data_IF_901904041721
#
_entry.id   IF_901904041721
#
_cell.length_a   1.000
_cell.length_b   1.000
_cell.length_c   1.000
_cell.angle_alpha   90.00
_cell.angle_beta   90.00
_cell.angle_gamma   90.00
#
_symmetry.space_group_name_H-M   'P 1'
#
loop_
_entity.id
_entity.type
_entity.pdbx_description
1 polymer ?
#
# COMPACT_ATOMS: atom_id res chain seq x y z
N UNK A 1 -20.17 31.44 -26.29
CA UNK A 1 -20.40 30.06 -26.19
C UNK A 1 -19.43 29.56 -25.39
N UNK A 2 -19.32 29.16 -24.28
CA UNK A 2 -18.75 28.72 -23.23
C UNK A 2 -19.04 27.28 -23.24
N UNK A 3 -18.34 26.17 -23.14
CA UNK A 3 -18.58 25.08 -23.56
C UNK A 3 -18.63 24.53 -21.51
N UNK A 4 -19.35 24.42 -21.28
CA UNK A 4 -19.70 23.94 -19.89
C UNK A 4 -18.80 22.32 -19.94
N UNK A 5 -18.21 22.27 -18.56
CA UNK A 5 -17.53 20.89 -18.86
C UNK A 5 -18.82 19.66 -17.96
N UNK A 6 -18.54 18.74 -19.44
CA UNK A 6 -19.66 17.46 -18.30
C UNK A 6 -19.00 17.02 -16.74
N UNK A 7 -20.05 16.96 -15.89
CA UNK A 7 -19.69 16.78 -14.66
C UNK A 7 -19.64 15.13 -15.03
N UNK A 8 -18.36 14.47 -14.52
CA UNK A 8 -18.06 13.45 -14.45
C UNK A 8 -19.06 12.80 -13.47
N UNK A 9 -19.27 11.51 -14.42
CA UNK A 9 -20.02 10.55 -13.84
C UNK A 9 -19.91 10.04 -12.34
N UNK A 10 -20.77 10.42 -11.59
CA UNK A 10 -20.40 10.23 -10.07
C UNK A 10 -20.67 8.97 -9.35
N UNK A 11 -20.59 7.78 -10.23
CA UNK A 11 -20.96 6.60 -9.41
C UNK A 11 -19.67 5.30 -10.24
N UNK A 12 -18.74 5.77 -10.27
CA UNK A 12 -17.36 4.71 -10.32
C UNK A 12 -16.57 4.31 -8.94
N UNK A 13 -17.35 5.49 -7.95
CA UNK A 13 -16.37 5.71 -6.80
C UNK A 13 -16.44 4.37 -5.73
N UNK A 14 -17.98 4.25 -5.50
CA UNK A 14 -18.31 3.39 -4.46
C UNK A 14 -18.22 2.06 -4.49
N UNK A 15 -17.19 1.21 -5.01
CA UNK A 15 -17.13 0.44 -4.99
C UNK A 15 -15.51 0.32 -5.25
N UNK A 16 -14.55 1.15 -5.32
CA UNK A 16 -13.08 1.36 -5.42
C UNK A 16 -12.27 0.34 -4.09
N UNK A 17 -13.14 0.60 -3.14
CA UNK A 17 -12.69 0.34 -1.74
C UNK A 17 -12.53 -1.36 -1.35
N UNK A 18 -14.07 -1.50 -1.85
CA UNK A 18 -14.00 -3.29 -1.82
C UNK A 18 -13.49 -3.81 -3.01
N UNK A 19 -13.02 -3.25 -4.29
CA UNK A 19 -12.19 -4.07 -4.96
C UNK A 19 -10.77 -3.75 -4.82
N UNK A 20 -10.08 -2.88 -3.87
CA UNK A 20 -8.95 -2.80 -3.45
C UNK A 20 -8.75 -3.87 -2.96
N UNK A 21 -9.72 -4.18 -2.09
CA UNK A 21 -9.92 -5.25 -1.14
C UNK A 21 -9.96 -6.84 -1.24
N UNK A 22 -10.40 -6.68 -2.68
CA UNK A 22 -10.84 -8.16 -3.05
C UNK A 22 -8.96 -9.25 -3.22
N UNK A 23 -9.56 -10.15 -3.20
CA UNK A 23 -8.79 -11.80 -3.37
C UNK A 23 -7.37 -11.36 -3.98
N UNK A 24 -8.25 -11.54 -5.41
CA UNK A 24 -7.18 -11.68 -6.56
C UNK A 24 -6.14 -10.03 -6.28
N UNK A 25 -6.81 -9.11 -6.20
CA UNK A 25 -6.32 -7.31 -6.26
C UNK A 25 -4.73 -8.02 -4.91
N UNK A 26 -5.39 -8.70 -4.21
CA UNK A 26 -4.18 -8.28 -3.05
C UNK A 26 -3.12 -9.46 -3.19
N UNK A 27 -3.34 -10.77 -3.64
CA UNK A 27 -2.51 -11.85 -4.40
C UNK A 27 -1.57 -11.10 -5.59
N UNK A 28 -1.88 -9.90 -6.28
CA UNK A 28 -1.56 -9.75 -7.48
C UNK A 28 -0.32 -8.36 -6.46
N UNK A 29 -0.80 -7.79 -5.50
CA UNK A 29 -0.15 -7.11 -4.72
C UNK A 29 1.03 -7.33 -4.18
N UNK A 30 0.73 -8.81 -2.94
CA UNK A 30 1.73 -9.68 -2.16
C UNK A 30 2.90 -9.99 -3.61
N UNK A 31 2.77 -10.30 -4.72
CA UNK A 31 3.57 -11.34 -5.65
C UNK A 31 4.32 -9.84 -6.08
N UNK A 32 4.15 -8.90 -6.27
CA UNK A 32 4.88 -7.51 -6.43
C UNK A 32 5.69 -6.86 -5.21
N UNK A 33 4.90 -6.98 -4.55
CA UNK A 33 5.90 -6.72 -2.81
C UNK A 33 7.16 -7.29 -2.66
N UNK A 34 6.97 -8.86 -3.05
CA UNK A 34 7.72 -10.20 -3.10
C UNK A 34 8.69 -9.70 -4.01
N UNK A 35 8.35 -9.63 -5.28
CA UNK A 35 9.42 -9.35 -6.69
C UNK A 35 10.56 -8.32 -6.09
N UNK A 36 9.72 -7.36 -5.51
CA UNK A 36 10.64 -6.17 -5.20
C UNK A 36 11.61 -6.06 -4.43
N UNK A 37 11.22 -7.23 -3.83
CA UNK A 37 12.53 -7.71 -2.58
C UNK A 37 13.20 -6.78 -1.63
N UNK A 38 12.03 -5.68 -0.94
CA UNK A 38 12.16 -4.26 -0.37
C UNK A 38 12.58 -4.85 0.92
N UNK A 39 13.06 -4.34 1.43
CA UNK A 39 14.05 -3.85 2.74
C UNK A 39 12.42 -3.68 3.66
N UNK A 40 12.48 -4.52 5.07
CA UNK A 40 11.33 -4.75 5.91
C UNK A 40 10.71 -2.76 6.33
N UNK A 41 9.50 -3.03 6.48
CA UNK A 41 9.55 -1.45 7.05
C UNK A 41 9.66 -1.64 8.70
N UNK A 42 9.05 -0.39 9.52
CA UNK A 42 8.96 -0.15 11.01
C UNK A 42 8.72 -1.37 11.95
N UNK A 43 7.90 -2.10 11.21
CA UNK A 43 7.00 -3.57 12.27
C UNK A 43 8.47 -4.68 11.86
N UNK A 44 9.68 -4.73 10.81
CA UNK A 44 9.85 -5.49 10.58
C UNK A 44 10.01 -6.82 9.77
N UNK A 45 8.90 -6.64 9.37
CA UNK A 45 7.91 -7.75 8.56
C UNK A 45 8.88 -8.03 7.39
N UNK A 46 9.21 -9.37 6.99
CA UNK A 46 9.68 -9.74 5.64
C UNK A 46 8.46 -9.84 4.86
N UNK A 47 8.73 -9.87 3.55
CA UNK A 47 8.18 -10.04 2.30
C UNK A 47 7.53 -11.61 2.06
N UNK A 48 8.20 -12.54 3.55
CA UNK A 48 7.85 -14.11 3.35
C UNK A 48 7.09 -14.21 4.40
N UNK A 49 7.43 -13.63 5.83
CA UNK A 49 5.85 -13.44 6.52
C UNK A 49 4.18 -12.73 6.69
N UNK A 50 4.73 -11.49 5.56
CA UNK A 50 3.08 -11.37 5.49
C UNK A 50 2.34 -11.91 4.96
N UNK A 51 2.12 -12.78 4.43
CA UNK A 51 1.54 -13.81 3.75
C UNK A 51 0.55 -14.89 5.08
N UNK A 52 1.55 -14.87 5.92
CA UNK A 52 1.05 -15.41 7.31
C UNK A 52 0.35 -14.44 7.72
N UNK A 53 0.79 -13.41 8.01
CA UNK A 53 -0.12 -12.15 8.60
C UNK A 53 -1.07 -11.85 8.30
N UNK A 54 -0.95 -11.61 7.20
CA UNK A 54 -2.79 -11.28 6.46
C UNK A 54 -3.54 -12.44 6.74
N UNK A 55 -3.04 -14.23 6.21
CA UNK A 55 -3.94 -14.66 7.16
C UNK A 55 -4.82 -14.50 8.20
N UNK A 56 -4.40 -13.87 9.07
CA UNK A 56 -4.68 -13.81 10.64
C UNK A 56 -5.26 -12.73 10.86
N UNK A 57 -4.93 -11.10 10.00
CA UNK A 57 -5.30 -10.24 10.76
C UNK A 57 -6.18 -9.64 9.54
N UNK A 58 -6.22 -10.16 7.79
CA UNK A 58 -7.11 -9.81 6.87
C UNK A 58 -8.38 -9.06 6.98
N UNK A 59 -9.37 -10.18 8.20
CA UNK A 59 -10.60 -9.87 8.33
C UNK A 59 -11.02 -8.59 8.77
N UNK A 60 -10.31 -7.97 9.85
CA UNK A 60 -9.95 -6.75 10.67
C UNK A 60 -9.11 -5.50 9.66
N UNK A 61 -8.10 -5.77 8.90
CA UNK A 61 -8.07 -4.51 7.94
C UNK A 61 -9.11 -4.31 7.22
N UNK A 62 -9.40 -5.55 6.33
CA UNK A 62 -10.57 -5.27 5.59
C UNK A 62 -11.57 -3.88 6.13
N UNK A 63 -11.98 -4.61 7.10
CA UNK A 63 -13.33 -3.95 7.93
C UNK A 63 -12.36 -2.44 8.49
N UNK A 64 -11.79 -2.71 8.94
CA UNK A 64 -11.03 -0.55 8.79
C UNK A 64 -10.58 0.41 7.72
N UNK A 65 -10.51 -0.68 6.58
CA UNK A 65 -10.69 -0.27 5.42
C UNK A 65 -11.70 -0.23 4.67
N UNK A 66 -12.69 -0.54 4.92
CA UNK A 66 -14.74 -0.39 4.64
C UNK A 66 -14.63 0.66 5.17
N UNK A 67 -14.52 0.49 6.75
CA UNK A 67 -14.94 1.86 7.31
C UNK A 67 -14.13 3.03 7.53
N UNK A 68 -12.97 3.15 6.69
CA UNK A 68 -11.93 4.29 6.89
C UNK A 68 -11.15 4.57 8.01
N UNK A 69 -11.18 3.71 8.92
CA UNK A 69 -10.57 3.88 10.22
C UNK A 69 -9.43 3.36 10.31
N UNK A 70 -9.00 2.86 9.30
CA UNK A 70 -7.58 1.88 9.40
C UNK A 70 -6.61 3.10 9.26
N UNK A 71 -5.13 2.81 9.91
CA UNK A 71 -3.96 3.93 9.99
C UNK A 71 -3.17 3.18 9.93
N UNK A 72 -2.54 3.75 9.01
CA UNK A 72 -1.23 2.91 8.59
C UNK A 72 0.07 3.06 9.19
N UNK A 73 1.08 2.35 9.40
CA UNK A 73 1.80 2.46 10.39
C UNK A 73 2.95 3.60 9.93
N UNK A 74 3.84 4.09 10.58
CA UNK A 74 4.85 5.06 10.38
C UNK A 74 5.89 4.53 9.17
N UNK A 75 5.97 5.40 8.40
CA UNK A 75 7.50 4.97 7.46
C UNK A 75 8.65 4.67 8.09
N UNK A 76 9.69 3.77 7.81
CA UNK A 76 10.80 3.54 8.17
C UNK A 76 11.78 4.33 7.41
N UNK A 77 12.66 5.17 7.76
CA UNK A 77 13.54 6.31 7.05
C UNK A 77 14.61 5.60 7.08
N UNK A 78 14.96 5.21 5.42
CA UNK A 78 16.40 4.53 5.51
C UNK A 78 17.30 5.83 3.93
N UNK A 79 18.43 6.08 4.61
CA UNK A 79 19.27 6.72 4.08
C UNK A 79 20.12 5.45 2.99
N UNK A 80 19.80 6.16 1.66
CA UNK A 80 21.21 5.40 0.78
C UNK A 80 22.03 6.02 -0.24
N UNK A 81 22.60 6.11 0.21
CA UNK A 81 24.02 6.59 -0.93
C UNK A 81 23.84 6.38 -2.62
N UNK A 82 23.59 7.73 -3.13
CA UNK A 82 23.46 8.28 -4.39
C UNK A 82 24.55 7.45 -5.56
N UNK A 83 24.41 7.13 -6.05
CA UNK A 83 25.32 6.17 -7.18
C UNK A 83 26.59 7.70 -7.42
N UNK A 84 26.49 9.04 -7.83
CA UNK A 84 27.35 9.49 -8.41
C UNK A 84 27.89 10.29 -6.73
N UNK A 85 28.09 10.03 -5.70
CA UNK A 85 28.77 10.34 -4.57
C UNK A 85 27.99 11.94 -3.96
N UNK A 86 27.30 12.22 -4.63
CA UNK A 86 26.70 13.68 -4.01
C UNK A 86 25.49 13.68 -2.99
N UNK A 87 25.85 12.99 -2.15
CA UNK A 87 24.91 12.43 -1.13
C UNK A 87 23.58 11.34 -0.86
N UNK A 88 23.10 11.68 0.29
CA UNK A 88 22.16 10.65 0.25
C UNK A 88 21.24 10.84 -0.11
N UNK A 89 20.10 9.65 -0.78
CA UNK A 89 18.62 9.97 -0.81
C UNK A 89 18.13 9.06 0.60
N UNK A 90 16.82 10.24 0.96
CA UNK A 90 16.14 9.22 2.28
C UNK A 90 14.82 8.79 1.82
N UNK A 91 15.26 7.50 2.06
CA UNK A 91 13.63 6.74 1.37
C UNK A 91 12.21 6.45 2.68
N UNK A 92 11.36 6.64 2.35
CA UNK A 92 10.56 6.20 3.16
C UNK A 92 10.17 4.64 3.25
N UNK A 93 10.23 3.65 3.57
CA UNK A 93 10.07 2.39 3.61
C UNK A 93 8.85 2.05 4.56
N UNK A 94 7.66 1.93 3.78
CA UNK A 94 6.15 1.78 4.78
C UNK A 94 6.17 0.00 5.20
N UNK A 95 5.18 -0.35 6.13
CA UNK A 95 5.05 -1.40 6.15
C UNK A 95 4.18 -1.85 4.99
N UNK A 96 4.56 -3.37 5.39
CA UNK A 96 4.24 -3.80 4.36
C UNK A 96 2.67 -4.21 3.95
N UNK A 97 1.82 -3.89 4.86
CA UNK A 97 0.75 -2.81 5.06
C UNK A 97 0.51 -1.97 5.34
N UNK A 98 -0.51 -1.02 4.64
CA UNK A 98 -0.74 0.11 4.44
C UNK A 98 -1.95 0.46 3.86
#
# INVERSE_FOLDING_TARGET
MAADPEPESPSACDRLMEEVCERENLQQALKRVKANKGAPGVDGMTVQALPAYLREHWPSIKDALLNGTYKPQPVRRVEIPKPDGGGVRKLGIPTAIS
#
